data_IF_524497453428
#
_entry.id   IF_524497453428
#
_cell.length_a   1.000
_cell.length_b   1.000
_cell.length_c   1.000
_cell.angle_alpha   90.00
_cell.angle_beta   90.00
_cell.angle_gamma   90.00
#
_symmetry.space_group_name_H-M   'P 1'
#
loop_
_entity.id
_entity.type
_entity.pdbx_description
1 polymer ?
2 non-polymer ?
3 non-polymer ?
4 non-polymer ?
5 water ?
#
# COMPACT_ATOMS: atom_id res chain seq x y z
N UNK A 4 11.18 -16.57 1.36
CA UNK A 4 11.13 -15.29 2.13
C UNK A 4 9.84 -14.55 1.71
N UNK A 5 9.09 -14.01 2.68
CA UNK A 5 7.82 -13.33 2.38
C UNK A 5 8.02 -12.12 1.50
N UNK A 6 9.07 -11.35 1.76
CA UNK A 6 9.38 -10.19 0.92
C UNK A 6 9.68 -10.63 -0.50
N UNK A 7 10.40 -11.73 -0.68
CA UNK A 7 10.66 -12.24 -2.04
C UNK A 7 9.37 -12.62 -2.74
N UNK A 8 8.45 -13.27 -2.04
CA UNK A 8 7.17 -13.65 -2.61
C UNK A 8 6.42 -12.41 -3.08
N UNK A 9 6.41 -11.38 -2.24
CA UNK A 9 5.76 -10.14 -2.60
C UNK A 9 6.46 -9.48 -3.81
N UNK A 10 7.79 -9.46 -3.84
CA UNK A 10 8.48 -8.86 -4.97
C UNK A 10 8.13 -9.59 -6.26
N UNK A 11 8.07 -10.91 -6.24
CA UNK A 11 7.74 -11.68 -7.44
C UNK A 11 6.34 -11.33 -7.91
N UNK A 12 5.41 -11.30 -6.96
CA UNK A 12 4.02 -10.95 -7.26
C UNK A 12 3.88 -9.51 -7.77
N UNK A 13 4.58 -8.58 -7.14
CA UNK A 13 4.49 -7.19 -7.51
C UNK A 13 5.05 -6.97 -8.92
N UNK A 14 6.07 -7.73 -9.31
CA UNK A 14 6.58 -7.66 -10.67
C UNK A 14 5.53 -8.04 -11.68
N UNK A 15 4.82 -9.12 -11.41
CA UNK A 15 3.72 -9.52 -12.28
C UNK A 15 2.60 -8.47 -12.27
N UNK A 16 2.32 -7.86 -11.13
CA UNK A 16 1.27 -6.84 -11.05
C UNK A 16 1.62 -5.60 -11.86
N UNK A 17 2.85 -5.11 -11.71
CA UNK A 17 3.27 -3.91 -12.43
C UNK A 17 3.39 -4.18 -13.93
N UNK A 18 3.59 -5.43 -14.31
CA UNK A 18 3.62 -5.87 -15.72
C UNK A 18 2.24 -6.04 -16.32
N UNK A 19 1.20 -5.84 -15.52
CA UNK A 19 -0.18 -6.04 -15.94
C UNK A 19 -0.88 -4.70 -16.02
N UNK A 20 -1.31 -4.32 -17.22
CA UNK A 20 -2.03 -3.08 -17.38
C UNK A 20 -3.28 -3.06 -16.50
N UNK A 21 -3.57 -1.89 -15.98
CA UNK A 21 -4.76 -1.68 -15.19
C UNK A 21 -4.60 -1.95 -13.71
N UNK A 22 -3.44 -2.43 -13.26
CA UNK A 22 -3.25 -2.78 -11.85
C UNK A 22 -3.54 -1.59 -10.93
N UNK A 23 -2.89 -0.45 -11.19
CA UNK A 23 -3.05 0.71 -10.34
C UNK A 23 -4.41 1.38 -10.54
N UNK A 24 -4.94 1.33 -11.75
CA UNK A 24 -6.32 1.81 -11.99
C UNK A 24 -7.29 1.03 -11.12
N UNK A 25 -7.15 -0.28 -11.12
CA UNK A 25 -8.05 -1.14 -10.38
C UNK A 25 -7.87 -0.94 -8.87
N UNK A 26 -6.63 -0.81 -8.40
CA UNK A 26 -6.40 -0.51 -6.99
C UNK A 26 -7.23 0.70 -6.57
N UNK A 27 -7.08 1.83 -7.26
CA UNK A 27 -7.78 3.03 -6.84
C UNK A 27 -9.29 2.92 -7.01
N UNK A 28 -9.75 2.22 -8.03
CA UNK A 28 -11.18 2.01 -8.17
C UNK A 28 -11.71 1.29 -6.93
N UNK A 29 -11.02 0.23 -6.50
CA UNK A 29 -11.47 -0.51 -5.34
C UNK A 29 -11.37 0.31 -4.06
N UNK A 30 -10.26 1.03 -3.91
CA UNK A 30 -9.99 1.81 -2.72
C UNK A 30 -11.02 2.95 -2.57
N UNK A 31 -11.25 3.70 -3.64
CA UNK A 31 -12.24 4.76 -3.62
C UNK A 31 -13.63 4.22 -3.33
N UNK A 32 -13.97 3.06 -3.90
CA UNK A 32 -15.30 2.48 -3.74
C UNK A 32 -15.56 2.04 -2.31
N UNK A 33 -14.50 1.79 -1.55
CA UNK A 33 -14.64 1.19 -0.22
C UNK A 33 -15.25 2.09 0.84
N UNK A 34 -15.18 3.40 0.68
CA UNK A 34 -15.70 4.32 1.68
C UNK A 34 -15.79 5.73 1.16
N UNK A 35 -16.85 6.47 1.55
CA UNK A 35 -16.91 7.89 1.22
C UNK A 35 -15.75 8.67 1.80
N UNK A 36 -15.17 8.21 2.90
CA UNK A 36 -14.02 8.89 3.48
C UNK A 36 -12.82 8.89 2.54
N UNK A 37 -12.64 7.82 1.80
CA UNK A 37 -11.54 7.71 0.85
C UNK A 37 -11.80 8.64 -0.34
N UNK A 38 -13.02 8.58 -0.86
CA UNK A 38 -13.38 9.49 -1.95
C UNK A 38 -13.18 10.96 -1.57
N UNK A 39 -13.55 11.32 -0.35
CA UNK A 39 -13.39 12.72 0.09
C UNK A 39 -11.92 13.12 0.17
N UNK A 40 -11.07 12.21 0.61
CA UNK A 40 -9.67 12.52 0.74
C UNK A 40 -9.01 12.78 -0.62
N UNK A 41 -9.46 12.07 -1.65
CA UNK A 41 -8.84 12.12 -2.98
C UNK A 41 -9.59 12.99 -3.99
N UNK A 42 -10.58 13.77 -3.52
CA UNK A 42 -11.46 14.51 -4.42
C UNK A 42 -10.73 15.52 -5.31
N UNK A 43 -9.61 16.06 -4.84
CA UNK A 43 -8.80 16.98 -5.64
C UNK A 43 -7.36 16.49 -5.68
N UNK A 44 -7.21 15.21 -6.04
CA UNK A 44 -5.93 14.58 -6.32
C UNK A 44 -5.81 14.26 -7.81
N UNK A 45 -4.64 14.50 -8.39
CA UNK A 45 -4.34 14.05 -9.75
C UNK A 45 -4.08 12.56 -9.63
N UNK A 46 -5.06 11.75 -10.03
CA UNK A 46 -4.97 10.31 -9.81
C UNK A 46 -3.94 9.65 -10.71
N UNK A 47 -3.63 10.24 -11.85
CA UNK A 47 -2.58 9.71 -12.71
C UNK A 47 -1.23 9.83 -12.02
N UNK A 48 -0.96 11.01 -11.47
CA UNK A 48 0.25 11.22 -10.71
C UNK A 48 0.27 10.34 -9.46
N UNK A 49 -0.88 10.20 -8.82
CA UNK A 49 -0.95 9.44 -7.57
C UNK A 49 -0.58 7.97 -7.79
N UNK A 50 -0.95 7.40 -8.93
CA UNK A 50 -0.60 6.01 -9.23
C UNK A 50 0.92 5.82 -9.28
N UNK A 51 1.64 6.79 -9.81
CA UNK A 51 3.09 6.74 -9.81
C UNK A 51 3.64 6.81 -8.40
N UNK A 52 3.06 7.69 -7.58
CA UNK A 52 3.49 7.80 -6.20
C UNK A 52 3.23 6.51 -5.45
N UNK A 53 2.09 5.89 -5.66
CA UNK A 53 1.78 4.65 -4.97
C UNK A 53 2.72 3.52 -5.38
N UNK A 54 3.06 3.46 -6.65
CA UNK A 54 3.98 2.43 -7.12
C UNK A 54 5.29 2.52 -6.34
N UNK A 55 5.80 3.73 -6.17
CA UNK A 55 7.03 3.97 -5.43
C UNK A 55 6.82 3.74 -3.93
N UNK A 56 5.64 4.08 -3.41
CA UNK A 56 5.34 3.89 -2.00
C UNK A 56 5.31 2.44 -1.58
N UNK A 57 4.68 1.61 -2.41
CA UNK A 57 4.69 0.17 -2.17
C UNK A 57 6.13 -0.34 -2.20
N UNK A 58 6.94 0.15 -3.13
CA UNK A 58 8.35 -0.22 -3.15
C UNK A 58 9.03 0.17 -1.85
N UNK A 59 8.72 1.34 -1.30
CA UNK A 59 9.31 1.74 -0.02
C UNK A 59 8.93 0.81 1.11
N UNK A 60 7.68 0.33 1.12
CA UNK A 60 7.24 -0.60 2.16
C UNK A 60 7.96 -1.94 2.00
N UNK A 61 8.20 -2.37 0.76
CA UNK A 61 8.96 -3.60 0.53
C UNK A 61 10.42 -3.42 0.96
N UNK A 62 11.03 -2.29 0.64
CA UNK A 62 12.42 -2.04 1.04
C UNK A 62 12.57 -2.06 2.56
N UNK A 63 11.62 -1.44 3.27
CA UNK A 63 11.60 -1.51 4.73
C UNK A 63 11.55 -2.96 5.19
N UNK A 64 10.69 -3.77 4.59
CA UNK A 64 10.52 -5.17 4.98
C UNK A 64 11.75 -6.02 4.65
N UNK A 65 12.62 -5.54 3.76
CA UNK A 65 13.90 -6.19 3.44
C UNK A 65 15.07 -5.73 4.30
N UNK A 66 14.81 -4.79 5.20
CA UNK A 66 15.81 -4.39 6.17
C UNK A 66 16.36 -2.99 5.99
N UNK A 67 15.77 -2.20 5.11
CA UNK A 67 16.16 -0.80 5.05
C UNK A 67 15.74 -0.09 6.30
N UNK A 68 16.35 1.10 6.42
CA UNK A 68 16.26 2.02 7.58
C UNK A 68 14.73 2.44 7.72
N UNK A 69 14.12 2.51 8.92
CA UNK A 69 12.75 3.00 9.04
C UNK A 69 12.55 4.49 8.69
N UNK A 70 13.58 5.17 8.22
CA UNK A 70 13.53 6.61 7.96
C UNK A 70 12.40 7.03 7.03
N UNK A 71 12.27 6.34 5.90
CA UNK A 71 11.23 6.68 4.92
C UNK A 71 9.83 6.39 5.44
N UNK A 72 9.66 5.29 6.18
CA UNK A 72 8.37 4.97 6.78
C UNK A 72 7.99 5.95 7.86
N UNK A 73 8.97 6.43 8.62
CA UNK A 73 8.72 7.47 9.62
C UNK A 73 8.21 8.73 8.94
N UNK A 74 8.80 9.07 7.79
CA UNK A 74 8.39 10.23 7.01
C UNK A 74 6.96 10.09 6.49
N UNK A 75 6.59 8.91 6.00
CA UNK A 75 5.21 8.61 5.62
C UNK A 75 4.28 8.67 6.82
N UNK A 76 4.73 8.18 7.97
CA UNK A 76 3.98 8.35 9.20
C UNK A 76 3.68 9.81 9.48
N UNK A 77 4.67 10.66 9.34
CA UNK A 77 4.48 12.09 9.58
C UNK A 77 3.50 12.69 8.56
N UNK A 78 3.66 12.36 7.28
CA UNK A 78 2.85 12.97 6.24
C UNK A 78 1.40 12.55 6.29
N UNK A 79 1.13 11.34 6.79
CA UNK A 79 -0.22 10.82 6.87
C UNK A 79 -0.83 11.03 8.26
N UNK A 80 -0.08 11.67 9.15
CA UNK A 80 -0.53 11.88 10.53
C UNK A 80 -1.65 12.90 10.60
N UNK A 81 -2.28 12.95 11.78
CA UNK A 81 -3.35 13.88 12.04
C UNK A 81 -2.94 15.33 11.76
N UNK A 82 -1.68 15.66 12.00
CA UNK A 82 -1.15 17.02 11.79
C UNK A 82 -0.87 17.37 10.33
N UNK A 83 -1.01 16.42 9.42
CA UNK A 83 -0.73 16.63 8.01
C UNK A 83 -1.91 16.11 7.19
N UNK A 84 -1.78 15.01 6.45
CA UNK A 84 -2.89 14.57 5.60
C UNK A 84 -4.10 14.12 6.41
N UNK A 85 -3.85 13.64 7.62
CA UNK A 85 -4.88 13.21 8.58
C UNK A 85 -5.62 11.98 8.09
N UNK A 86 -4.89 10.86 8.07
CA UNK A 86 -5.42 9.58 7.62
C UNK A 86 -5.61 8.68 8.83
N UNK A 87 -6.86 8.47 9.21
CA UNK A 87 -7.18 7.69 10.40
C UNK A 87 -6.71 6.24 10.22
N UNK A 88 -6.20 5.63 11.28
CA UNK A 88 -5.67 4.26 11.20
C UNK A 88 -6.63 3.25 10.56
N UNK A 89 -7.93 3.38 10.76
CA UNK A 89 -8.90 2.43 10.21
C UNK A 89 -8.85 2.38 8.66
N UNK A 90 -8.44 3.46 8.03
CA UNK A 90 -8.44 3.52 6.57
C UNK A 90 -7.40 2.61 5.93
N UNK A 91 -6.36 2.24 6.66
CA UNK A 91 -5.33 1.36 6.12
C UNK A 91 -5.84 -0.06 5.88
N UNK A 92 -6.85 -0.48 6.63
CA UNK A 92 -7.43 -1.79 6.39
C UNK A 92 -8.12 -1.80 5.03
N UNK A 93 -8.76 -0.68 4.69
CA UNK A 93 -9.39 -0.54 3.37
C UNK A 93 -8.38 -0.48 2.25
N UNK A 94 -7.25 0.19 2.51
CA UNK A 94 -6.15 0.25 1.55
C UNK A 94 -5.63 -1.15 1.27
N UNK A 95 -5.42 -1.93 2.33
CA UNK A 95 -4.87 -3.26 2.17
C UNK A 95 -5.86 -4.18 1.47
N UNK A 96 -7.14 -4.09 1.83
CA UNK A 96 -8.14 -4.89 1.14
C UNK A 96 -8.17 -4.58 -0.36
N UNK A 97 -8.08 -3.31 -0.73
CA UNK A 97 -8.12 -2.91 -2.12
C UNK A 97 -6.89 -3.43 -2.87
N UNK A 98 -5.74 -3.38 -2.20
CA UNK A 98 -4.51 -3.91 -2.76
C UNK A 98 -4.62 -5.41 -3.02
N UNK A 99 -5.11 -6.15 -2.04
CA UNK A 99 -5.25 -7.58 -2.21
C UNK A 99 -6.20 -7.94 -3.34
N UNK A 100 -7.26 -7.18 -3.53
CA UNK A 100 -8.18 -7.41 -4.63
C UNK A 100 -7.47 -7.15 -5.97
N UNK A 101 -6.71 -6.06 -6.07
CA UNK A 101 -5.96 -5.74 -7.28
C UNK A 101 -4.90 -6.80 -7.60
N UNK A 102 -4.25 -7.31 -6.57
CA UNK A 102 -3.27 -8.38 -6.73
C UNK A 102 -3.95 -9.64 -7.27
N UNK A 103 -5.09 -10.01 -6.69
CA UNK A 103 -5.81 -11.19 -7.17
C UNK A 103 -6.24 -11.06 -8.63
N UNK A 104 -6.51 -9.83 -9.07
CA UNK A 104 -6.96 -9.57 -10.42
C UNK A 104 -5.82 -9.50 -11.43
N UNK A 105 -4.62 -9.19 -10.98
CA UNK A 105 -3.50 -8.92 -11.89
C UNK A 105 -2.31 -9.84 -11.81
N UNK A 106 -2.22 -10.63 -10.75
CA UNK A 106 -1.15 -11.60 -10.59
C UNK A 106 -1.73 -12.96 -10.91
N UNK A 107 -1.40 -13.49 -12.08
CA UNK A 107 -1.96 -14.77 -12.54
C UNK A 107 -1.60 -15.95 -11.64
N UNK A 108 -0.54 -15.82 -10.85
CA UNK A 108 -0.08 -16.87 -9.94
C UNK A 108 -0.53 -16.66 -8.49
N UNK A 109 -1.37 -15.66 -8.25
CA UNK A 109 -1.83 -15.36 -6.90
C UNK A 109 -2.51 -16.57 -6.29
N UNK A 110 -2.09 -16.90 -5.06
CA UNK A 110 -2.69 -17.97 -4.27
C UNK A 110 -2.69 -17.55 -2.81
N UNK A 111 -3.12 -18.45 -1.93
CA UNK A 111 -3.19 -18.10 -0.50
C UNK A 111 -1.85 -17.67 0.05
N UNK A 112 -0.77 -18.35 -0.34
CA UNK A 112 0.55 -17.97 0.13
C UNK A 112 0.92 -16.55 -0.29
N UNK A 113 0.59 -16.19 -1.53
CA UNK A 113 0.90 -14.85 -2.05
C UNK A 113 0.13 -13.82 -1.24
N UNK A 114 -1.16 -14.07 -1.03
CA UNK A 114 -2.00 -13.09 -0.33
C UNK A 114 -1.52 -12.89 1.10
N UNK A 115 -1.16 -13.98 1.79
CA UNK A 115 -0.66 -13.85 3.16
C UNK A 115 0.68 -13.14 3.23
N UNK A 116 1.51 -13.35 2.22
CA UNK A 116 2.78 -12.64 2.17
C UNK A 116 2.55 -11.14 1.99
N UNK A 117 1.62 -10.76 1.13
CA UNK A 117 1.29 -9.35 0.98
C UNK A 117 0.79 -8.76 2.30
N UNK A 118 -0.12 -9.45 2.96
CA UNK A 118 -0.66 -8.93 4.22
C UNK A 118 0.41 -8.77 5.28
N UNK A 119 1.32 -9.73 5.35
CA UNK A 119 2.41 -9.72 6.33
C UNK A 119 3.40 -8.60 6.02
N UNK A 120 3.87 -8.56 4.77
CA UNK A 120 4.88 -7.60 4.36
C UNK A 120 4.34 -6.16 4.41
N UNK A 121 3.15 -5.93 3.87
CA UNK A 121 2.58 -4.58 3.95
C UNK A 121 2.22 -4.22 5.39
N UNK A 122 1.74 -5.18 6.17
CA UNK A 122 1.33 -4.90 7.53
C UNK A 122 2.42 -4.34 8.41
N UNK A 123 3.66 -4.73 8.17
CA UNK A 123 4.79 -4.23 8.96
C UNK A 123 4.94 -2.75 8.83
N UNK A 124 4.93 -2.27 7.60
CA UNK A 124 5.12 -0.87 7.33
C UNK A 124 3.90 -0.07 7.71
N UNK A 125 2.72 -0.62 7.46
CA UNK A 125 1.46 0.02 7.87
C UNK A 125 1.46 0.26 9.36
N UNK A 126 1.96 -0.70 10.14
CA UNK A 126 2.04 -0.53 11.59
C UNK A 126 2.87 0.70 11.96
N UNK A 127 3.98 0.90 11.29
CA UNK A 127 4.83 2.06 11.56
C UNK A 127 4.05 3.34 11.24
N UNK A 128 3.43 3.38 10.07
CA UNK A 128 2.71 4.58 9.65
C UNK A 128 1.61 4.93 10.65
N UNK A 129 0.79 3.94 11.02
CA UNK A 129 -0.32 4.13 11.96
C UNK A 129 0.17 4.65 13.30
N UNK A 130 1.36 4.21 13.70
CA UNK A 130 1.87 4.53 15.03
C UNK A 130 2.12 6.02 15.18
N UNK A 131 2.30 6.71 14.06
CA UNK A 131 2.55 8.16 14.06
C UNK A 131 1.28 9.00 13.95
N UNK A 132 0.12 8.38 13.82
CA UNK A 132 -1.09 9.15 13.54
C UNK A 132 -1.33 10.30 14.54
N UNK A 133 -1.29 9.98 15.83
CA UNK A 133 -1.61 10.93 16.88
C UNK A 133 -0.39 11.57 17.52
N UNK A 134 0.74 11.51 16.83
CA UNK A 134 2.01 12.00 17.34
C UNK A 134 2.17 13.50 17.20
X LIG B 1 -0.26 10.93 -0.48
X LIG B 1 1.66 6.40 0.02
X LIG B 1 -2.08 5.20 2.70
X LIG B 1 -4.40 9.25 1.47
X LIG B 1 0.61 9.82 -0.49
X LIG B 1 1.96 9.80 -1.03
X LIG B 1 2.48 8.58 -0.91
X LIG B 1 1.49 7.73 -0.28
X LIG B 1 3.89 8.13 -1.36
X LIG B 1 2.67 11.00 -1.64
X LIG B 1 3.78 11.46 -0.68
X LIG B 1 3.33 11.53 0.77
X LIG B 1 2.49 12.39 1.11
X LIG B 1 3.82 10.73 1.61
X LIG B 1 0.84 5.65 0.82
X LIG B 1 1.02 4.29 1.29
X LIG B 1 -0.01 3.96 2.05
X LIG B 1 -0.90 5.13 2.05
X LIG B 1 2.23 3.38 0.95
X LIG B 1 -0.29 2.60 2.76
X LIG B 1 0.67 1.91 3.38
X LIG B 1 -3.04 6.16 2.51
X LIG B 1 -4.39 6.01 2.96
X LIG B 1 -5.05 7.10 2.61
X LIG B 1 -4.13 7.99 1.93
X LIG B 1 -4.90 4.77 3.69
X LIG B 1 -6.53 7.35 2.90
X LIG B 1 -7.32 8.05 2.10
X LIG B 1 -3.52 10.09 0.86
X LIG B 1 -3.86 11.40 0.41
X LIG B 1 -2.60 11.95 -0.22
X LIG B 1 -1.60 10.92 -0.09
X LIG B 1 -5.23 12.08 0.52
X LIG B 1 -2.53 13.34 -0.88
X LIG B 1 -3.21 13.26 -2.26
X LIG B 1 -3.26 14.63 -2.92
X LIG B 1 -4.02 15.51 -2.43
X LIG B 1 -2.54 14.86 -3.93
X LIG B 1 0.38 8.54 -0.05
X LIG B 1 -0.35 6.15 1.31
X LIG B 1 -2.89 7.38 1.89
X LIG B 1 -2.19 9.83 0.57
X LIG B 1 -1.20 8.09 0.93
X LIG C 1 -2.27 7.02 -1.45
X LIG C 1 -2.64 5.72 -0.83
X LIG C 1 -3.31 4.93 -1.88
X LIG C 1 -1.74 7.89 -0.85
X LIG C 1 -2.56 7.23 -2.75
X LIG D 1 -5.90 17.54 -0.29
X LIG D 1 -6.87 17.58 -1.31
X LIG D 1 -5.78 16.15 0.29
X LIG D 1 -6.95 15.74 0.97
X LIG E 1 -9.47 5.20 -10.39
X LIG E 1 -8.47 4.36 -10.93
X LIG E 1 -8.89 6.55 -10.07
X LIG E 1 -8.39 7.14 -11.25
#
# INVERSE_FOLDING_TARGET
GHMNAADRVMQSYGRCCASTGFFDDFYRHFLASSPQIRAKFATTDMTAQKHLLRAGIMNLVMYARGMSDSKLRALGASHSRAALDIRPELYDLWLDALLMAVAEHDRDCDAETRDAWRDVMGRGIAVIKSYYGS
HEM CHA CHB CHC CHD C1A C2A C3A C4A CMA CAA CBA CGA O1A O2A C1B C2B C3B C4B CMB CAB CBB C1C C2C C3C C4C CMC CAC CBC C1D C2D C3D C4D CMD CAD CBD CGD O1D O2D NA NB NC ND FE
PPI C1 C2 C3 O1 O2
EDO C1 O1 C2 O2
EDO C1 O1 C2 O2
#
